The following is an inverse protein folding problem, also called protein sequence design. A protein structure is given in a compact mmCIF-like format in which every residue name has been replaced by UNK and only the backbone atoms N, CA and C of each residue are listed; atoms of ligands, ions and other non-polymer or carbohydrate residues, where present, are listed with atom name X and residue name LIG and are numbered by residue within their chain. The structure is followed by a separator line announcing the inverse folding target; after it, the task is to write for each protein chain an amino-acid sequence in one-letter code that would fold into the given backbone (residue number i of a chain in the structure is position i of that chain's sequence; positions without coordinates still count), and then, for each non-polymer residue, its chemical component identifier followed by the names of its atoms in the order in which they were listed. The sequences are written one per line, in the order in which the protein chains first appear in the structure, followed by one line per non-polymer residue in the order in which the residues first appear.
data_IF_480205964108
#
_entry.id   IF_480205964108
#
_cell.length_a   1.000
_cell.length_b   1.000
_cell.length_c   1.000
_cell.angle_alpha   90.00
_cell.angle_beta   90.00
_cell.angle_gamma   90.00
#
_symmetry.space_group_name_H-M   'P 1'
#
loop_
_entity.id
_entity.type
_entity.pdbx_description
1 polymer ?
#
# COMPACT_ATOMS: atom_id res chain seq x y z
N UNK A 1 24.70 32.37 21.73
CA UNK A 1 23.52 32.28 20.98
C UNK A 1 23.77 30.76 20.03
N UNK A 2 23.20 29.70 20.72
CA UNK A 2 23.21 28.00 19.93
C UNK A 2 22.01 28.58 18.92
N UNK A 3 22.29 28.19 18.04
CA UNK A 3 20.96 27.72 16.85
C UNK A 3 21.09 26.22 16.86
N UNK A 4 19.60 26.09 17.52
CA UNK A 4 19.62 24.53 17.68
C UNK A 4 19.41 23.88 16.50
N UNK A 5 20.22 22.47 15.95
CA UNK A 5 20.03 22.09 14.20
C UNK A 5 18.74 21.80 14.29
N UNK A 6 18.38 22.16 12.72
CA UNK A 6 16.82 21.75 12.18
C UNK A 6 16.61 20.29 12.59
N UNK A 7 15.10 20.17 13.22
CA UNK A 7 14.87 18.78 13.02
C UNK A 7 15.47 17.62 12.07
N UNK A 8 15.63 16.68 11.58
CA UNK A 8 15.58 15.97 10.54
C UNK A 8 14.17 15.91 10.08
N UNK A 9 14.16 16.10 8.58
CA UNK A 9 13.10 16.50 7.68
C UNK A 9 12.59 14.96 7.65
N UNK A 10 12.86 14.66 8.39
CA UNK A 10 11.86 12.79 8.47
C UNK A 10 10.97 12.66 8.76
N UNK A 11 10.59 13.88 9.88
CA UNK A 11 9.10 13.42 10.76
C UNK A 11 7.85 13.70 10.04
N UNK A 12 7.98 14.26 8.84
CA UNK A 12 6.46 14.95 8.36
C UNK A 12 5.57 13.67 7.33
N UNK A 13 6.16 12.76 6.91
CA UNK A 13 5.62 11.53 6.12
C UNK A 13 5.74 9.93 6.40
N UNK A 14 5.95 10.25 7.61
CA UNK A 14 5.55 8.33 8.01
C UNK A 14 4.55 8.05 7.49
N UNK A 15 4.48 7.59 6.48
CA UNK A 15 3.89 6.72 5.52
C UNK A 15 3.33 5.26 6.74
N UNK A 16 2.20 5.44 7.12
CA UNK A 16 1.90 3.95 7.97
C UNK A 16 1.64 2.85 7.31
N UNK A 17 2.50 2.37 7.32
CA UNK A 17 3.33 0.58 6.14
C UNK A 17 3.24 -0.21 7.71
N UNK A 18 2.54 -1.40 7.74
CA UNK A 18 2.97 -2.80 8.12
C UNK A 18 3.39 -3.59 7.48
N UNK A 19 4.66 -4.21 7.12
CA UNK A 19 4.94 -5.34 6.19
C UNK A 19 4.88 -6.97 7.04
N UNK A 20 4.08 -7.94 6.82
CA UNK A 20 4.42 -9.25 7.12
C UNK A 20 6.13 -9.43 6.39
N UNK A 21 6.98 -10.33 7.09
CA UNK A 21 8.14 -10.43 7.15
C UNK A 21 8.04 -11.69 6.37
N UNK A 22 8.60 -11.72 5.34
CA UNK A 22 8.55 -13.28 4.24
C UNK A 22 9.64 -13.76 5.08
N UNK A 23 9.19 -15.31 4.71
CA UNK A 23 10.39 -15.96 5.27
C UNK A 23 11.18 -16.37 3.93
N UNK A 24 12.79 -17.09 4.03
CA UNK A 24 13.57 -16.97 2.68
C UNK A 24 13.40 -17.52 1.67
N UNK A 25 12.01 -18.99 1.97
CA UNK A 25 11.94 -20.32 0.52
C UNK A 25 10.25 -19.94 0.76
N UNK A 26 9.99 -20.24 -0.19
CA UNK A 26 8.74 -20.92 -0.76
C UNK A 26 7.79 -19.21 -0.84
N UNK A 27 7.19 -19.61 -2.32
CA UNK A 27 6.13 -18.18 -2.52
C UNK A 27 4.87 -18.77 -2.19
N UNK A 28 4.54 -19.37 -0.71
CA UNK A 28 3.34 -19.96 -0.51
C UNK A 28 2.30 -18.25 -0.47
N UNK A 29 0.89 -18.75 -0.85
CA UNK A 29 0.19 -17.77 -1.55
C UNK A 29 -0.59 -17.46 0.46
N UNK A 30 0.44 -16.25 0.74
CA UNK A 30 0.27 -15.83 1.91
C UNK A 30 -0.62 -14.44 1.53
N UNK A 31 -2.11 -14.70 2.02
CA UNK A 31 -2.96 -14.09 1.63
C UNK A 31 -3.21 -12.17 1.57
N UNK A 32 -1.93 -11.98 2.43
CA UNK A 32 -1.94 -10.42 2.47
C UNK A 32 -0.52 -10.39 2.95
N UNK A 33 0.57 -9.17 2.55
CA UNK A 33 1.51 -9.62 2.37
C UNK A 33 1.58 -8.07 3.34
N UNK A 34 1.31 -6.99 4.24
CA UNK A 34 0.92 -6.09 4.73
C UNK A 34 -0.40 -5.10 4.95
N UNK A 35 -0.59 -4.10 5.59
CA UNK A 35 -1.37 -3.22 5.91
C UNK A 35 -0.63 -1.93 5.75
N UNK A 36 -1.34 -1.23 4.71
CA UNK A 36 -1.43 0.30 4.73
C UNK A 36 -2.78 1.12 5.43
N UNK A 37 -1.90 2.31 5.71
CA UNK A 37 -2.98 3.34 6.84
C UNK A 37 -2.90 4.78 6.16
N UNK A 38 -3.70 4.91 4.68
CA UNK A 38 -3.19 6.13 4.12
C UNK A 38 -3.93 7.55 4.85
N UNK A 39 -3.33 8.61 4.83
CA UNK A 39 -3.80 9.92 5.39
C UNK A 39 -4.95 10.38 4.85
N UNK A 40 -5.01 10.27 3.40
CA UNK A 40 -5.97 10.60 2.78
C UNK A 40 -6.49 9.84 1.66
N UNK A 41 -7.60 10.09 1.38
CA UNK A 41 -7.96 9.26 -0.05
C UNK A 41 -7.88 9.56 -1.46
N UNK A 42 -6.71 10.80 -1.71
CA UNK A 42 -6.33 10.99 -2.63
C UNK A 42 -4.91 10.12 -3.10
N UNK A 43 -4.91 9.35 -4.02
CA UNK A 43 -3.74 8.05 -4.01
C UNK A 43 -2.76 8.81 -5.28
N UNK A 44 -3.37 9.79 -5.52
CA UNK A 44 -2.02 10.88 -6.49
C UNK A 44 -0.81 11.14 -5.36
N UNK A 45 -0.96 12.16 -4.06
CA UNK A 45 -0.40 11.93 -2.95
C UNK A 45 -0.07 10.73 -1.84
N UNK A 46 -1.17 9.79 -2.29
CA UNK A 46 -0.46 8.55 -1.02
C UNK A 46 0.35 7.81 -1.76
N UNK A 47 0.31 7.63 -3.03
CA UNK A 47 1.03 6.25 -3.92
C UNK A 47 2.47 6.66 -3.73
N UNK A 48 3.03 7.79 -4.13
CA UNK A 48 4.64 7.76 -4.25
C UNK A 48 5.16 7.90 -2.86
N UNK A 49 4.72 8.55 -1.67
CA UNK A 49 4.69 8.09 0.07
C UNK A 49 4.84 6.32 -0.59
N UNK A 50 4.38 6.13 -0.26
CA UNK A 50 4.20 4.19 0.14
C UNK A 50 5.43 3.71 -1.31
N UNK A 51 5.52 3.97 -2.23
CA UNK A 51 6.48 2.89 -3.41
C UNK A 51 7.99 3.61 -2.71
N UNK A 52 7.86 4.94 -1.89
CA UNK A 52 9.74 5.29 -1.35
C UNK A 52 9.38 4.70 -0.42
N UNK A 53 8.89 3.99 0.81
CA UNK A 53 9.39 2.99 1.73
C UNK A 53 9.40 1.67 1.37
N UNK A 54 8.91 1.19 0.58
CA UNK A 54 8.93 -0.31 0.16
C UNK A 54 10.11 -0.83 0.29
N UNK A 55 10.54 -2.17 0.51
CA UNK A 55 11.64 -2.93 0.65
C UNK A 55 12.41 -2.86 -1.05
N UNK A 56 13.81 -2.40 -0.83
CA UNK A 56 14.28 -2.81 -2.69
C UNK A 56 13.62 -4.09 -2.88
N UNK A 57 13.81 -5.18 -2.30
CA UNK A 57 13.34 -6.42 -2.56
C UNK A 57 12.38 -6.97 -3.10
N UNK A 58 11.09 -5.78 -2.92
CA UNK A 58 10.10 -6.17 -4.13
C UNK A 58 10.27 -5.25 -5.46
N UNK A 59 11.45 -4.79 -5.80
CA UNK A 59 12.07 -4.28 -6.58
C UNK A 59 11.25 -2.93 -7.49
N UNK A 60 11.13 -2.72 -8.87
CA UNK A 60 10.28 -1.84 -8.89
C UNK A 60 8.86 -1.94 -9.41
N UNK A 61 8.13 -1.26 -8.88
CA UNK A 61 6.28 -1.49 -8.81
C UNK A 61 6.14 -0.91 -9.98
N UNK A 62 5.59 -1.56 -11.17
CA UNK A 62 4.93 -0.44 -12.60
C UNK A 62 3.77 -0.65 -12.62
N UNK A 63 2.66 -1.37 -11.65
CA UNK A 63 1.56 -1.55 -12.04
C UNK A 63 0.80 -1.10 -10.32
N UNK A 64 0.01 -0.52 -10.22
CA UNK A 64 -1.19 -0.69 -8.66
C UNK A 64 -2.22 -0.93 -8.91
N UNK A 65 -2.69 -2.09 -8.64
CA UNK A 65 -4.34 -2.24 -8.97
C UNK A 65 -5.16 -1.75 -7.20
N UNK A 66 -6.25 -0.76 -7.45
CA UNK A 66 -7.32 -0.69 -6.20
C UNK A 66 -8.58 -0.52 -6.35
N UNK A 67 -9.24 -0.46 -5.45
CA UNK A 67 -10.57 -0.43 -5.63
C UNK A 67 -10.89 1.47 -5.36
N UNK A 68 -11.34 1.44 -6.79
CA UNK A 68 -11.84 2.42 -7.15
C UNK A 68 -13.05 3.04 -6.17
N UNK A 69 -13.94 2.47 -5.45
CA UNK A 69 -14.58 3.83 -4.82
C UNK A 69 -13.71 4.05 -3.17
N UNK A 70 -12.88 3.91 -3.47
CA UNK A 70 -12.07 3.84 -1.74
C UNK A 70 -11.15 5.41 -2.05
N UNK A 71 -11.08 5.50 -3.83
CA UNK A 71 -9.40 6.23 -4.04
C UNK A 71 -10.34 7.55 -5.23
N UNK A 72 -9.91 8.84 -4.78
CA UNK A 72 -10.38 10.17 -5.97
C UNK A 72 -9.30 11.02 -5.43
N UNK A 73 -8.98 11.49 -6.54
CA UNK A 73 -8.57 11.29 -8.20
C UNK A 73 -8.13 10.28 -8.27
N UNK A 74 -8.75 9.43 -9.82
CA UNK A 74 -8.02 8.15 -10.19
C UNK A 74 -7.50 8.17 -11.53
N UNK A 75 -5.94 8.97 -11.52
CA UNK A 75 -5.39 8.91 -13.02
C UNK A 75 -5.12 7.94 -13.35
N UNK A 76 -5.20 7.45 -14.25
CA UNK A 76 -4.79 5.75 -14.55
C UNK A 76 -3.79 5.75 -14.87
N UNK A 77 -2.58 6.55 -14.86
CA UNK A 77 -1.29 6.72 -14.84
C UNK A 77 -0.62 7.69 -13.53
N UNK A 78 0.51 7.58 -12.81
CA UNK A 78 0.61 8.45 -12.20
C UNK A 78 3.13 7.76 -12.39
N UNK A 79 3.17 9.23 -12.52
CA UNK A 79 4.96 9.59 -12.69
C UNK A 79 5.08 9.55 -11.36
N UNK A 80 6.00 8.20 -10.74
CA UNK A 80 6.61 8.28 -9.19
C UNK A 80 8.37 8.24 -9.52
N UNK A 81 8.88 9.00 -9.33
CA UNK A 81 10.79 8.81 -8.96
C UNK A 81 10.95 8.33 -10.26
N UNK A 82 10.61 9.42 -11.27
CA UNK A 82 10.86 9.33 -13.03
C UNK A 82 10.13 7.43 -13.40
N UNK A 83 9.41 7.30 -12.96
CA UNK A 83 8.89 5.79 -13.29
C UNK A 83 7.31 5.74 -13.53
N UNK A 84 6.82 5.71 -14.56
CA UNK A 84 5.46 5.33 -14.90
C UNK A 84 4.55 4.26 -14.30
N UNK A 85 3.85 4.41 -13.35
CA UNK A 85 3.08 3.29 -12.50
C UNK A 85 1.49 3.32 -13.08
N UNK A 86 1.40 2.52 -13.66
CA UNK A 86 0.24 2.47 -14.15
C UNK A 86 -1.26 2.23 -13.34
N UNK A 87 -2.25 2.26 -12.97
CA UNK A 87 -3.04 2.86 -12.16
C UNK A 87 -4.13 1.85 -12.77
N UNK A 88 -4.76 0.78 -12.23
CA UNK A 88 -5.58 -0.11 -12.83
C UNK A 88 -6.54 0.19 -11.38
N UNK A 89 -8.48 -0.23 -11.61
CA UNK A 89 -9.14 -0.47 -10.96
C UNK A 89 -9.11 -2.13 -10.76
N UNK A 90 -9.49 -2.56 -9.98
CA UNK A 90 -10.81 -3.33 -9.45
C UNK A 90 -11.97 -3.57 -9.74
N UNK A 91 -12.75 -3.94 -9.94
CA UNK A 91 -14.31 -3.97 -10.82
C UNK A 91 -14.93 -4.52 -9.54
N UNK A 92 -14.22 -5.44 -8.40
CA UNK A 92 -14.50 -5.94 -7.24
C UNK A 92 -14.29 -5.39 -6.09
N UNK A 93 -15.65 -4.82 -5.37
CA UNK A 93 -15.14 -4.01 -4.13
C UNK A 93 -15.12 -4.86 -3.44
N UNK A 94 -13.42 -4.86 -2.86
CA UNK A 94 -13.25 -6.45 -1.68
C UNK A 94 -13.39 -5.29 0.15
N UNK A 95 -14.24 -6.31 0.36
CA UNK A 95 -13.94 -5.85 2.09
C UNK A 95 -13.39 -7.01 2.93
N UNK A 96 -11.72 -6.81 3.23
CA UNK A 96 -11.54 -5.08 3.12
C UNK A 96 -10.70 -5.18 1.80
N UNK A 97 -10.67 -3.48 1.96
CA UNK A 97 -10.37 -2.85 0.78
C UNK A 97 -8.71 -3.43 0.63
N UNK A 98 -8.28 -3.33 -0.57
CA UNK A 98 -6.40 -3.71 -0.93
C UNK A 98 -6.06 -2.71 -1.66
N UNK A 99 -4.59 -2.41 -1.91
CA UNK A 99 -4.09 -2.46 -2.88
C UNK A 99 -3.00 -3.39 -3.60
N UNK A 100 -3.06 -3.97 -4.62
CA UNK A 100 -2.27 -4.76 -5.28
C UNK A 100 -1.11 -4.29 -5.97
N UNK A 101 0.38 -4.63 -5.37
CA UNK A 101 1.32 -3.88 -6.29
C UNK A 101 2.43 -4.92 -7.11
N UNK A 102 2.34 -5.13 -8.36
CA UNK A 102 2.83 -5.79 -9.26
C UNK A 102 4.06 -4.59 -9.84
N UNK A 103 5.11 -5.76 -9.42
CA UNK A 103 6.57 -5.56 -9.83
C UNK A 103 7.13 -6.96 -10.98
N UNK A 104 6.97 -6.26 -12.49
CA UNK A 104 7.82 -6.98 -13.36
C UNK A 104 8.98 -8.00 -13.14
N UNK A 105 8.85 -9.34 -13.09
CA UNK A 105 10.09 -10.53 -12.77
C UNK A 105 9.93 -10.84 -11.07
N UNK A 106 9.53 -9.95 -10.50
CA UNK A 106 9.97 -9.87 -8.95
C UNK A 106 8.30 -10.97 -8.54
N UNK A 107 7.59 -10.15 -8.30
CA UNK A 107 6.03 -10.81 -7.76
C UNK A 107 4.95 -9.58 -7.76
N UNK A 108 3.82 -10.32 -7.04
CA UNK A 108 3.07 -9.49 -6.64
C UNK A 108 2.76 -8.97 -5.03
N UNK A 109 2.25 -8.36 -4.39
CA UNK A 109 2.41 -8.09 -3.21
C UNK A 109 0.60 -7.55 -2.97
N UNK A 110 -0.27 -7.96 -1.62
CA UNK A 110 -1.45 -7.47 -1.57
C UNK A 110 -1.43 -6.81 -0.08
N UNK A 111 -1.44 -5.33 -0.44
CA UNK A 111 -1.39 -5.06 0.81
C UNK A 111 -3.34 -4.15 1.37
N UNK A 112 -3.57 -4.71 2.60
CA UNK A 112 -4.93 -4.36 3.15
C UNK A 112 -5.03 -2.95 3.20
N UNK A 113 -6.02 -1.98 3.05
CA UNK A 113 -5.80 -0.35 3.44
C UNK A 113 -6.73 -0.28 3.75
N UNK A 114 -6.21 0.12 5.11
CA UNK A 114 -7.43 0.62 6.52
C UNK A 114 -8.02 2.03 5.99
N UNK A 115 -9.27 2.31 6.06
CA UNK A 115 -9.57 3.51 6.11
C UNK A 115 -9.18 4.28 6.39
N UNK A 116 -8.59 5.51 5.83
CA UNK A 116 -8.43 6.71 6.32
C UNK A 116 -9.15 7.46 7.37
N UNK A 117 -10.29 7.71 7.68
CA UNK A 117 -10.88 8.20 8.75
C UNK A 117 -11.18 6.81 9.51
N UNK A 118 -10.68 6.12 9.77
CA UNK A 118 -10.64 5.01 11.05
C UNK A 118 -10.13 5.61 12.73
N UNK A 119 -10.59 5.21 13.52
CA UNK A 119 -9.98 5.88 14.89
C UNK A 119 -8.52 5.16 14.99
N UNK A 120 -7.83 5.60 15.69
CA UNK A 120 -6.20 4.53 16.19
C UNK A 120 -6.47 3.37 16.65
N UNK A 121 -7.38 3.23 17.11
CA UNK A 121 -7.54 1.71 17.92
C UNK A 121 -7.90 0.62 16.69
N UNK A 122 -8.91 1.09 15.92
CA UNK A 122 -9.54 0.58 14.58
C UNK A 122 -8.38 -0.10 13.91
N UNK A 123 -7.76 0.87 13.45
CA UNK A 123 -6.74 1.45 12.67
C UNK A 123 -5.63 0.17 12.79
N UNK A 124 -5.08 0.24 14.20
CA UNK A 124 -4.20 -0.81 15.24
C UNK A 124 -5.00 -2.03 15.35
N UNK A 125 -5.71 -2.12 15.35
CA UNK A 125 -6.67 -3.52 15.23
C UNK A 125 -6.56 -4.32 13.96
N UNK A 126 -6.78 -3.52 12.89
CA UNK A 126 -6.78 -3.69 11.37
C UNK A 126 -5.30 -3.97 10.86
N UNK A 127 -4.66 -2.93 11.14
CA UNK A 127 -2.93 -3.46 10.80
C UNK A 127 -2.42 -4.82 11.50
N UNK A 128 -2.92 -5.18 12.68
CA UNK A 128 -2.40 -6.18 13.51
C UNK A 128 -3.05 -7.47 12.90
N UNK A 129 -4.27 -7.46 12.76
CA UNK A 129 -5.28 -8.58 12.10
C UNK A 129 -4.78 -8.91 10.52
N UNK A 130 -3.80 -8.88 9.94
CA UNK A 130 -3.82 -9.13 8.65
C UNK A 130 -3.70 -10.76 8.23
N UNK A 131 -4.48 -11.31 8.63
CA UNK A 131 -4.66 -12.91 8.98
C UNK A 131 -6.17 -13.55 7.94
N UNK A 132 -7.19 -12.71 8.03
CA UNK A 132 -8.21 -12.91 7.85
C UNK A 132 -8.92 -12.18 6.22
N UNK A 133 -8.39 -11.55 5.23
CA UNK A 133 -8.92 -11.57 4.82
C UNK A 133 -9.33 -12.74 3.19
N UNK A 134 -10.19 -13.49 3.41
CA UNK A 134 -10.46 -14.61 2.31
C UNK A 134 -10.70 -13.78 0.98
N UNK A 135 -10.09 -14.03 0.26
CA UNK A 135 -10.31 -13.49 -1.01
C UNK A 135 -11.30 -14.91 -1.68
N UNK A 136 -12.76 -15.17 -1.85
CA UNK A 136 -13.54 -15.81 -2.41
C UNK A 136 -13.15 -15.20 -3.97
N UNK A 137 -12.67 -16.11 -4.50
CA UNK A 137 -12.90 -15.90 -6.02
C UNK A 137 -13.80 -16.95 -6.70
N UNK A 138 -14.79 -16.62 -6.69
CA UNK A 138 -15.17 -16.74 -8.32
C UNK A 138 -14.78 -15.53 -9.52
N UNK A 139 -14.24 -15.89 -10.18
CA UNK A 139 -14.35 -17.20 -10.87
C UNK A 139 -15.22 -16.70 -12.45
N UNK A 140 -14.22 -16.08 -13.68
CA UNK A 140 -14.43 -15.53 -14.93
C UNK A 140 -14.71 -14.28 -15.64
#
# INVERSE_FOLDING_TARGET
MTLAPPPPLSSLSAVRLRLVSQPAQGHMPRRIDGAWWPRSPDLVSELPRLLAVLPHAWGQVTSVLVDEAVWSPFPGRLLVAHQVVRLRRTTTQHSPSTVCLLAPGRGRWDLRVVPHAATDAEARRLMENLATALWDSGGL
#
